data_IF_123145640530
#
_entry.id   IF_123145640530
#
_cell.length_a   1.000
_cell.length_b   1.000
_cell.length_c   1.000
_cell.angle_alpha   90.00
_cell.angle_beta   90.00
_cell.angle_gamma   90.00
#
_symmetry.space_group_name_H-M   'P 1'
#
loop_
_entity.id
_entity.type
_entity.pdbx_description
1 polymer ?
#
# COMPACT_ATOMS: atom_id res chain seq x y z
N UNK A 1 2.44 2.20 10.70
CA UNK A 1 4.12 2.49 10.82
C UNK A 1 4.91 1.73 12.07
N UNK A 2 5.63 1.00 11.51
CA UNK A 2 6.48 0.27 12.82
C UNK A 2 7.44 0.90 13.15
N UNK A 3 7.76 0.82 14.53
CA UNK A 3 8.76 0.87 15.47
C UNK A 3 9.83 0.27 15.89
N UNK A 4 9.89 -0.77 15.54
CA UNK A 4 11.01 -1.70 16.23
C UNK A 4 12.22 -1.47 16.41
N UNK A 5 12.90 -0.55 16.34
CA UNK A 5 14.19 -0.49 16.18
C UNK A 5 15.00 1.08 16.48
N UNK A 6 14.60 1.62 17.26
CA UNK A 6 15.16 2.75 17.86
C UNK A 6 15.08 4.21 17.10
N UNK A 7 14.76 3.83 15.56
CA UNK A 7 14.48 5.06 14.85
C UNK A 7 13.27 6.31 15.44
N UNK A 8 13.97 7.92 14.78
CA UNK A 8 12.91 8.75 15.24
C UNK A 8 12.08 8.88 14.19
N UNK A 9 11.01 9.14 14.56
CA UNK A 9 9.94 9.29 13.24
C UNK A 9 9.08 10.43 13.24
N UNK A 10 9.17 11.68 12.25
CA UNK A 10 8.25 12.63 12.46
C UNK A 10 7.34 12.22 11.48
N UNK A 11 6.02 12.40 11.99
CA UNK A 11 4.99 12.40 10.93
C UNK A 11 3.96 13.27 10.62
N UNK A 12 4.54 14.38 9.51
CA UNK A 12 3.80 14.85 9.20
C UNK A 12 2.46 14.69 8.54
N UNK A 13 1.14 15.48 9.13
CA UNK A 13 -0.15 15.05 8.70
C UNK A 13 -0.96 16.51 8.22
N UNK A 14 -1.03 17.06 7.02
CA UNK A 14 -2.18 17.62 6.43
C UNK A 14 -3.82 18.33 7.65
N UNK A 15 -3.84 17.49 8.34
CA UNK A 15 -5.20 17.57 9.49
C UNK A 15 -4.90 17.53 10.66
N UNK A 16 -4.81 18.29 11.85
CA UNK A 16 -4.41 18.02 13.48
C UNK A 16 -5.73 17.20 13.96
N UNK A 17 -6.65 16.98 12.79
CA UNK A 17 -8.20 16.35 13.42
C UNK A 17 -7.15 14.20 13.30
N UNK A 18 -6.77 14.39 12.30
CA UNK A 18 -6.09 12.81 12.04
C UNK A 18 -4.55 12.31 12.83
N UNK A 19 -4.23 13.93 13.60
CA UNK A 19 -3.19 13.39 14.56
C UNK A 19 -3.57 12.85 15.56
N UNK A 20 -4.87 13.16 16.20
CA UNK A 20 -5.67 13.01 17.26
C UNK A 20 -6.41 11.66 17.14
N UNK A 21 -6.32 11.09 16.11
CA UNK A 21 -7.45 10.32 16.08
C UNK A 21 -6.37 8.19 16.95
N UNK A 22 -6.93 8.14 17.53
CA UNK A 22 -6.38 6.47 17.76
C UNK A 22 -5.71 5.79 16.98
N UNK A 23 -4.51 5.22 17.30
CA UNK A 23 -3.61 4.19 15.89
C UNK A 23 -4.69 3.03 16.28
N UNK A 24 -5.42 2.63 15.24
CA UNK A 24 -5.86 1.33 15.17
C UNK A 24 -5.35 0.33 16.40
N UNK A 25 -6.51 0.08 17.28
CA UNK A 25 -5.78 -1.23 18.50
C UNK A 25 -5.31 -2.85 17.57
N UNK A 26 -3.84 -3.00 18.37
CA UNK A 26 -3.33 -4.38 17.42
C UNK A 26 -3.76 -5.36 18.26
N UNK A 27 -5.16 -5.77 18.06
CA UNK A 27 -5.91 -7.09 18.75
C UNK A 27 -5.88 -7.64 18.15
N UNK A 28 -5.09 -8.39 16.85
CA UNK A 28 -4.73 -9.67 16.02
C UNK A 28 -3.83 -10.13 15.63
N UNK A 29 -2.82 -9.43 16.30
CA UNK A 29 -1.69 -9.85 15.88
C UNK A 29 -0.66 -11.50 16.89
N UNK A 30 -1.21 -12.18 16.59
CA UNK A 30 -0.21 -13.94 16.79
C UNK A 30 1.18 -13.23 16.58
N UNK A 31 2.02 -12.67 16.64
CA UNK A 31 3.73 -12.91 16.23
C UNK A 31 4.33 -14.22 17.39
N UNK A 32 5.54 -14.68 16.05
CA UNK A 32 5.73 -16.45 17.00
C UNK A 32 6.53 -15.96 18.15
N UNK A 33 7.26 -14.91 18.29
CA UNK A 33 7.77 -14.10 19.56
C UNK A 33 7.16 -13.53 20.38
N UNK A 34 6.49 -14.19 22.00
CA UNK A 34 6.01 -14.12 22.64
C UNK A 34 6.88 -13.16 23.94
N UNK A 35 6.48 -11.79 23.74
CA UNK A 35 7.19 -11.24 25.05
C UNK A 35 5.96 -10.94 26.32
N UNK A 36 6.43 -11.38 27.39
CA UNK A 36 5.65 -10.79 28.05
C UNK A 36 4.89 -9.48 28.24
N UNK A 37 3.41 -9.60 28.90
CA UNK A 37 2.35 -7.85 28.41
C UNK A 37 3.52 -6.92 29.20
N UNK A 38 3.71 -7.02 30.19
CA UNK A 38 4.59 -5.88 30.57
C UNK A 38 5.79 -5.70 29.81
N UNK A 39 6.54 -5.96 29.01
CA UNK A 39 7.21 -5.40 28.06
C UNK A 39 7.03 -4.71 26.44
N UNK A 40 5.74 -5.79 26.33
CA UNK A 40 4.96 -5.54 25.61
C UNK A 40 4.50 -3.83 25.36
N UNK A 41 4.05 -3.43 26.58
CA UNK A 41 3.46 -2.07 26.87
C UNK A 41 4.72 -0.93 27.36
N UNK A 42 5.74 -1.13 27.64
CA UNK A 42 6.74 -0.60 28.03
C UNK A 42 7.50 -0.51 26.20
N UNK A 43 7.53 -1.71 25.80
CA UNK A 43 7.64 -1.45 24.58
C UNK A 43 6.72 -0.36 23.42
N UNK A 44 5.76 -0.38 23.42
CA UNK A 44 4.37 0.12 23.02
C UNK A 44 5.13 1.45 23.03
N UNK A 45 4.85 2.21 24.55
CA UNK A 45 4.95 3.18 25.28
C UNK A 45 6.57 3.64 24.47
N UNK A 46 7.26 2.99 24.55
CA UNK A 46 8.90 3.55 23.78
C UNK A 46 8.64 4.26 22.62
N UNK A 47 8.04 3.22 21.92
CA UNK A 47 8.02 3.30 20.48
C UNK A 47 6.78 4.47 19.94
N UNK A 48 5.94 4.63 20.98
CA UNK A 48 4.88 5.97 20.50
C UNK A 48 5.54 7.22 21.04
N UNK A 49 6.56 7.40 22.34
CA UNK A 49 7.30 8.55 22.49
C UNK A 49 8.34 8.59 21.47
N UNK A 50 8.75 7.91 20.62
CA UNK A 50 9.90 8.08 19.38
C UNK A 50 9.06 8.71 18.25
N UNK A 51 7.52 8.69 18.28
CA UNK A 51 6.35 9.79 17.31
C UNK A 51 6.24 10.79 17.44
N UNK A 52 6.73 11.95 16.56
CA UNK A 52 6.49 13.02 16.87
C UNK A 52 5.41 13.39 15.74
N UNK A 53 4.03 14.01 15.87
CA UNK A 53 3.25 14.09 15.38
C UNK A 53 3.48 15.59 14.83
N UNK A 54 3.05 16.27 13.66
CA UNK A 54 3.30 17.49 13.05
C UNK A 54 2.59 17.78 11.79
N UNK A 55 2.34 19.41 11.82
CA UNK A 55 1.46 20.14 10.57
C UNK A 55 2.53 20.83 9.59
N UNK A 56 3.70 21.20 10.40
CA UNK A 56 4.95 21.67 9.83
C UNK A 56 5.41 21.04 8.72
N UNK A 57 5.61 20.82 7.33
CA UNK A 57 6.34 20.08 6.14
C UNK A 57 7.70 20.81 6.50
N UNK A 58 8.34 21.43 7.00
CA UNK A 58 9.56 21.85 7.53
C UNK A 58 10.54 20.93 8.15
N UNK A 59 9.59 20.37 9.25
CA UNK A 59 9.98 19.02 10.08
C UNK A 59 10.54 18.20 9.65
N UNK A 60 10.38 17.58 7.86
CA UNK A 60 11.00 16.42 7.53
C UNK A 60 12.27 16.97 7.32
N UNK A 61 12.65 18.15 7.05
CA UNK A 61 14.13 18.35 6.92
C UNK A 61 15.31 17.90 6.98
N UNK A 62 15.35 17.19 8.46
CA UNK A 62 16.42 16.69 8.81
C UNK A 62 16.82 15.33 8.86
N UNK A 63 15.26 14.75 7.72
CA UNK A 63 15.46 13.54 8.16
C UNK A 63 16.07 12.56 6.86
N UNK A 64 16.62 11.63 7.02
CA UNK A 64 17.52 10.75 6.21
C UNK A 64 16.71 9.98 5.00
N UNK A 65 14.80 9.56 5.63
CA UNK A 65 14.61 8.48 4.65
C UNK A 65 13.12 9.70 4.89
N UNK A 66 12.47 9.85 3.92
CA UNK A 66 10.89 10.30 3.78
C UNK A 66 9.68 9.14 2.77
N UNK A 67 8.96 8.97 3.60
CA UNK A 67 7.66 7.87 3.27
C UNK A 67 6.86 8.91 2.69
N UNK A 68 6.06 9.26 1.64
CA UNK A 68 5.33 9.41 1.60
C UNK A 68 3.99 8.33 1.31
N UNK A 69 2.75 8.85 1.99
CA UNK A 69 1.63 7.64 2.38
C UNK A 69 0.13 8.49 1.93
N UNK A 70 0.21 9.88 1.44
CA UNK A 70 -0.90 10.44 1.37
C UNK A 70 -1.82 9.64 0.32
N UNK A 71 -3.24 10.85 0.03
CA UNK A 71 -4.27 10.07 -0.86
C UNK A 71 -3.51 9.33 -2.21
N UNK A 72 -4.10 8.67 -3.08
CA UNK A 72 -3.53 7.87 -4.16
C UNK A 72 -3.77 9.23 -5.46
N UNK A 73 -3.46 10.37 -5.58
CA UNK A 73 -3.89 11.07 -6.54
C UNK A 73 -2.55 11.83 -7.65
N UNK A 74 -2.29 11.38 -7.96
CA UNK A 74 -0.85 12.24 -8.74
C UNK A 74 -0.62 13.63 -8.64
N UNK A 75 -1.55 14.55 -8.92
CA UNK A 75 -1.23 15.57 -8.60
C UNK A 75 -0.75 16.49 -7.36
N UNK A 76 -1.74 15.52 -6.15
CA UNK A 76 -1.45 15.82 -4.83
C UNK A 76 -0.19 15.22 -4.54
N UNK A 77 0.09 14.65 -4.97
CA UNK A 77 1.32 13.29 -4.55
C UNK A 77 2.76 14.31 -4.76
N UNK A 78 2.74 14.92 -6.63
CA UNK A 78 3.47 15.69 -7.30
C UNK A 78 3.64 16.95 -6.23
N UNK A 79 2.65 17.82 -5.95
CA UNK A 79 2.88 18.73 -5.23
C UNK A 79 3.69 18.88 -3.99
N UNK A 80 3.44 17.32 -3.04
CA UNK A 80 4.08 17.38 -2.49
C UNK A 80 5.34 16.83 -1.84
N UNK A 81 5.75 15.64 -3.10
CA UNK A 81 6.56 15.85 -3.25
C UNK A 81 8.05 16.66 -3.57
N UNK A 82 7.62 17.47 -4.50
CA UNK A 82 8.23 18.84 -5.18
C UNK A 82 8.28 19.56 -3.73
N UNK A 83 7.69 20.02 -2.74
CA UNK A 83 8.07 20.56 -1.65
C UNK A 83 8.93 19.65 -0.73
N UNK A 84 8.69 18.24 -0.29
CA UNK A 84 9.35 17.39 0.34
C UNK A 84 11.46 17.74 -0.13
N UNK A 85 11.35 17.52 -1.64
CA UNK A 85 12.55 17.72 -2.48
C UNK A 85 12.96 18.88 -1.89
N UNK A 86 12.27 20.29 -1.74
CA UNK A 86 13.20 21.33 -2.27
C UNK A 86 13.36 21.15 -0.02
N UNK A 87 12.79 21.04 0.69
CA UNK A 87 13.01 20.91 2.20
C UNK A 87 14.09 19.89 2.49
N UNK A 88 14.47 18.89 1.85
CA UNK A 88 15.48 17.41 2.35
C UNK A 88 16.56 18.00 2.09
N UNK A 89 17.61 17.37 2.67
CA UNK A 89 18.78 17.77 2.50
C UNK A 89 18.98 16.79 1.17
N UNK A 90 20.55 16.86 0.35
CA UNK A 90 21.26 16.46 -0.42
C UNK A 90 21.28 15.09 -0.43
N UNK A 91 21.36 14.37 0.84
CA UNK A 91 21.41 12.89 0.77
C UNK A 91 20.04 12.18 1.03
N UNK A 92 19.42 13.07 1.43
CA UNK A 92 17.44 12.00 1.48
C UNK A 92 17.20 11.87 0.61
N UNK A 93 16.69 10.29 1.11
CA UNK A 93 16.27 9.59 0.02
C UNK A 93 14.12 10.14 0.23
N UNK A 94 13.84 9.97 -0.89
CA UNK A 94 12.33 10.29 -1.05
C UNK A 94 11.60 8.96 -1.45
N UNK A 95 10.81 8.28 -0.55
CA UNK A 95 9.80 7.43 -1.07
C UNK A 95 8.66 7.56 -1.04
N UNK A 96 8.02 7.05 -1.54
CA UNK A 96 6.28 7.06 -2.32
C UNK A 96 5.87 5.73 -1.75
N UNK A 97 4.70 5.07 -1.04
CA UNK A 97 3.70 4.23 -0.06
C UNK A 97 2.85 4.40 -1.46
N UNK A 98 2.69 4.53 -2.66
CA UNK A 98 1.80 4.42 -3.85
C UNK A 98 1.62 3.19 -4.38
N UNK A 99 0.84 2.65 -4.39
CA UNK A 99 -0.15 1.05 -4.44
C UNK A 99 -0.02 1.24 -6.77
N UNK A 100 -0.49 2.49 -7.38
CA UNK A 100 -0.50 2.10 -8.80
C UNK A 100 -0.26 3.08 -9.63
N UNK A 101 0.96 4.21 -9.25
CA UNK A 101 0.97 5.45 -9.98
C UNK A 101 2.79 5.20 -9.99
N UNK A 102 3.08 5.21 -11.43
CA UNK A 102 4.41 4.93 -11.61
C UNK A 102 5.45 5.80 -10.81
N UNK A 103 6.16 4.85 -9.88
CA UNK A 103 7.67 5.39 -9.46
C UNK A 103 8.23 6.32 -10.61
N UNK A 104 8.49 5.96 -11.51
CA UNK A 104 9.32 6.88 -12.49
C UNK A 104 8.86 8.06 -13.00
N UNK A 105 7.21 8.47 -13.15
CA UNK A 105 6.62 9.46 -13.28
C UNK A 105 6.95 10.64 -11.94
N UNK A 106 6.74 9.56 -10.51
CA UNK A 106 6.39 10.75 -9.31
C UNK A 106 8.35 11.28 -9.64
N UNK A 107 9.21 10.27 -9.82
CA UNK A 107 10.70 10.75 -9.35
C UNK A 107 11.12 11.82 -10.48
N UNK A 108 10.63 11.95 -12.08
CA UNK A 108 10.72 12.85 -12.92
C UNK A 108 9.90 14.49 -12.48
N UNK A 109 9.09 14.66 -11.29
CA UNK A 109 8.87 15.61 -11.19
C UNK A 109 9.49 16.39 -10.23
N UNK A 110 10.58 16.05 -9.57
CA UNK A 110 11.97 16.49 -8.24
C UNK A 110 13.19 16.49 -8.93
N UNK A 111 13.48 17.09 -8.81
CA UNK A 111 15.36 17.43 -8.80
C UNK A 111 16.04 15.79 -8.57
N UNK A 112 15.77 15.16 -7.41
CA UNK A 112 16.75 14.49 -7.20
C UNK A 112 16.30 13.24 -7.85
N UNK A 113 15.73 12.80 -9.11
CA UNK A 113 15.24 11.74 -9.60
C UNK A 113 15.90 10.23 -8.80
N UNK A 114 17.12 10.60 -8.64
CA UNK A 114 18.13 8.81 -8.58
C UNK A 114 17.96 8.89 -7.07
N UNK A 115 17.82 9.36 -6.04
CA UNK A 115 17.25 9.57 -4.60
C UNK A 115 15.62 9.11 -4.42
N UNK A 116 15.10 8.74 -5.44
CA UNK A 116 13.31 8.20 -5.28
C UNK A 116 13.54 6.87 -5.41
N UNK A 117 12.49 6.21 -4.73
CA UNK A 117 11.93 5.23 -4.88
C UNK A 117 10.37 4.57 -4.57
N UNK A 118 9.80 3.31 -4.82
CA UNK A 118 8.95 3.30 -4.08
C UNK A 118 9.12 2.23 -3.50
N UNK A 119 8.25 2.33 -2.20
CA UNK A 119 7.94 1.28 -0.58
C UNK A 119 6.85 1.00 -0.67
N UNK A 120 5.96 0.06 -1.26
CA UNK A 120 5.18 -0.23 -1.25
C UNK A 120 4.63 -1.54 -0.47
N UNK A 121 4.35 -0.55 0.92
CA UNK A 121 3.72 -1.87 1.93
C UNK A 121 2.03 -2.08 2.08
N UNK A 122 1.99 -3.06 1.99
CA UNK A 122 0.61 -4.08 2.01
C UNK A 122 0.06 -3.75 3.49
N UNK A 123 -1.20 -3.46 3.65
CA UNK A 123 -2.22 -3.13 4.65
C UNK A 123 -3.19 -4.67 5.12
N UNK A 124 -2.97 -4.97 6.85
CA UNK A 124 -2.36 -3.92 7.42
C UNK A 124 -0.87 -3.79 7.76
N UNK A 125 -0.13 -2.87 7.85
CA UNK A 125 1.45 -3.20 7.84
C UNK A 125 1.78 -3.33 8.82
N UNK A 126 1.46 -3.72 10.09
CA UNK A 126 2.07 -4.37 10.78
C UNK A 126 1.97 -5.91 11.13
N UNK A 127 0.99 -6.14 9.99
CA UNK A 127 0.81 -7.69 10.15
C UNK A 127 1.83 -8.00 8.77
N UNK A 128 1.24 -7.83 7.51
CA UNK A 128 1.69 -7.74 6.64
C UNK A 128 3.66 -7.48 6.73
N UNK A 129 4.33 -9.20 6.05
CA UNK A 129 5.51 -9.10 5.92
C UNK A 129 6.38 -8.71 4.96
N UNK A 130 5.33 -8.71 3.42
CA UNK A 130 5.93 -7.80 2.36
C UNK A 130 5.93 -6.23 2.29
N UNK A 131 7.07 -5.96 1.70
CA UNK A 131 7.18 -4.85 0.99
C UNK A 131 8.16 -5.06 -0.43
N UNK A 132 6.97 -4.84 -1.54
CA UNK A 132 7.60 -4.42 -2.66
C UNK A 132 8.63 -2.83 -2.40
N UNK A 133 10.30 -3.13 -2.94
CA UNK A 133 10.91 -1.92 -3.15
C UNK A 133 10.83 -1.70 -4.72
N UNK A 134 10.57 -0.64 -5.27
CA UNK A 134 9.80 -0.48 -6.54
C UNK A 134 10.75 0.36 -6.88
N UNK A 135 11.69 0.18 -7.84
CA UNK A 135 12.58 0.89 -9.02
C UNK A 135 11.94 1.75 -9.75
N UNK A 136 12.17 3.19 -9.99
CA UNK A 136 11.68 3.94 -10.73
C UNK A 136 13.28 3.40 -11.99
N UNK A 137 13.13 4.59 -12.98
CA UNK A 137 14.39 4.45 -14.17
C UNK A 137 15.37 5.27 -13.65
N UNK A 138 14.95 6.15 -12.68
CA UNK A 138 16.28 6.93 -12.27
C UNK A 138 16.80 6.42 -11.26
N UNK A 139 15.97 5.43 -10.12
CA UNK A 139 16.80 5.35 -9.23
C UNK A 139 18.06 4.29 -9.42
N UNK A 140 18.95 4.67 -8.70
CA UNK A 140 20.04 4.59 -8.28
C UNK A 140 20.05 2.74 -7.35
N UNK A 141 21.15 2.40 -7.51
CA UNK A 141 21.53 1.15 -6.69
C UNK A 141 21.54 1.45 -4.86
N UNK A 142 22.56 2.67 -4.74
CA UNK A 142 22.66 3.11 -3.54
C UNK A 142 21.30 3.68 -2.83
N UNK A 143 20.39 4.08 -3.74
CA UNK A 143 19.02 4.71 -3.55
C UNK A 143 18.02 3.49 -2.92
N UNK A 144 18.15 2.09 -3.80
CA UNK A 144 17.61 0.97 -3.54
C UNK A 144 18.30 0.27 -2.65
N UNK A 145 19.45 -0.01 -2.59
CA UNK A 145 19.95 -0.67 -0.94
C UNK A 145 19.84 -0.28 0.26
N UNK A 146 19.17 1.15 0.29
CA UNK A 146 19.10 2.34 1.50
C UNK A 146 17.71 1.66 2.08
N UNK A 147 16.96 1.92 1.11
CA UNK A 147 15.66 1.05 0.59
C UNK A 147 15.30 -0.15 1.88
N UNK A 148 15.74 -1.12 0.89
CA UNK A 148 15.97 -2.47 1.23
C UNK A 148 16.37 -2.64 2.47
N UNK A 149 17.33 -1.96 3.15
CA UNK A 149 18.14 -2.23 4.90
C UNK A 149 17.05 -1.72 5.37
N UNK A 150 16.59 -0.79 4.94
CA UNK A 150 15.29 -0.05 5.67
C UNK A 150 14.52 -0.69 6.08
N UNK A 151 13.98 -1.54 4.94
CA UNK A 151 13.05 -2.75 5.54
C UNK A 151 13.03 -3.74 6.05
N UNK A 152 14.68 -4.06 5.49
CA UNK A 152 14.92 -5.14 6.80
C UNK A 152 14.81 -5.11 8.39
N UNK A 153 15.66 -3.80 8.21
CA UNK A 153 15.45 -3.18 9.41
C UNK A 153 14.40 -3.23 10.67
N UNK A 154 13.06 -3.18 9.39
CA UNK A 154 11.50 -2.85 9.99
C UNK A 154 11.06 -4.38 10.32
N UNK A 155 11.71 -5.20 10.07
CA UNK A 155 11.27 -7.00 9.95
C UNK A 155 10.24 -7.18 8.97
N UNK A 156 10.57 -6.98 7.61
CA UNK A 156 9.84 -6.70 6.48
C UNK A 156 10.74 -7.51 5.33
N UNK A 157 9.73 -8.22 4.95
CA UNK A 157 10.75 -9.43 3.54
C UNK A 157 10.48 -8.23 2.30
N UNK A 158 11.68 -7.53 2.07
CA UNK A 158 11.83 -6.71 0.82
C UNK A 158 12.05 -8.31 -0.31
N UNK A 159 11.24 -7.38 -1.28
CA UNK A 159 11.15 -7.62 -2.56
C UNK A 159 11.49 -6.70 -4.04
N UNK A 160 12.37 -6.45 -4.95
CA UNK A 160 12.84 -5.67 -5.73
C UNK A 160 11.84 -5.90 -6.96
N UNK A 161 11.60 -4.90 -7.22
CA UNK A 161 10.09 -5.19 -8.74
C UNK A 161 10.60 -3.42 -8.98
N UNK A 162 10.88 -3.69 -10.69
CA UNK A 162 10.60 -2.30 -11.51
C UNK A 162 9.23 -1.77 -11.14
N UNK A 163 9.65 -0.48 -11.76
CA UNK A 163 8.42 0.68 -11.99
C UNK A 163 7.46 0.34 -13.58
N UNK A 164 6.10 -0.15 -12.83
CA UNK A 164 5.23 -0.85 -14.11
C UNK A 164 3.99 -0.81 -13.30
N UNK A 165 3.44 -0.71 -14.09
CA UNK A 165 1.24 -0.58 -13.63
C UNK A 165 0.84 -2.18 -12.56
N UNK A 166 0.50 -1.46 -11.32
CA UNK A 166 -0.04 -2.82 -10.58
C UNK A 166 1.26 -3.48 -9.86
N UNK A 167 2.49 -3.19 -9.70
CA UNK A 167 3.98 -3.48 -9.66
C UNK A 167 4.30 -5.25 -9.86
N UNK A 168 4.37 -5.86 -8.92
CA UNK A 168 3.99 -7.74 -8.81
C UNK A 168 3.21 -8.02 -8.44
N UNK A 169 2.43 -7.57 -6.83
CA UNK A 169 1.87 -8.46 -6.33
C UNK A 169 0.02 -7.71 -6.82
N UNK A 170 -0.04 -6.60 -7.28
CA UNK A 170 -1.25 -6.14 -7.78
C UNK A 170 -1.31 -6.47 -9.17
N UNK A 171 -0.58 -6.65 -10.10
CA UNK A 171 -0.41 -6.89 -10.99
C UNK A 171 -1.11 -8.43 -11.25
N UNK A 172 -0.42 -9.19 -10.73
CA UNK A 172 -1.33 -10.66 -10.72
C UNK A 172 -2.39 -11.05 -9.94
N UNK A 173 -2.50 -10.11 -9.02
CA UNK A 173 -3.86 -10.39 -7.83
C UNK A 173 -4.90 -9.66 -8.65
N UNK A 174 -4.77 -8.65 -9.52
CA UNK A 174 -6.45 -7.93 -9.46
C UNK A 174 -6.58 -8.54 -10.85
N UNK A 175 -6.01 -8.66 -11.34
CA UNK A 175 -6.78 -9.66 -12.87
C UNK A 175 -6.91 -11.16 -12.75
N UNK A 176 -6.90 -11.63 -11.30
CA UNK A 176 -7.07 -13.02 -11.00
C UNK A 176 -8.28 -12.57 -10.43
N UNK A 177 -8.83 -11.74 -9.59
CA UNK A 177 -9.64 -11.36 -9.24
C UNK A 177 -10.51 -10.74 -9.91
N UNK A 178 -10.37 -9.93 -10.89
CA UNK A 178 -10.98 -9.50 -12.02
C UNK A 178 -11.77 -10.52 -13.04
N UNK A 179 -11.29 -12.26 -12.85
CA UNK A 179 -11.77 -13.16 -13.88
C UNK A 179 -12.41 -14.08 -12.75
N UNK A 180 -12.14 -13.89 -11.86
CA UNK A 180 -13.70 -14.04 -10.62
C UNK A 180 -14.80 -13.92 -11.28
N UNK A 181 -14.50 -11.99 -11.56
CA UNK A 181 -16.13 -11.39 -12.06
C UNK A 181 -16.42 -11.79 -13.20
N UNK A 182 -16.05 -12.17 -14.05
CA UNK A 182 -16.50 -12.71 -15.35
C UNK A 182 -16.94 -13.90 -15.28
N UNK A 183 -16.52 -15.37 -14.47
CA UNK A 183 -17.16 -16.05 -13.97
C UNK A 183 -18.47 -16.01 -13.45
N UNK A 184 -18.22 -14.91 -12.51
CA UNK A 184 -19.69 -14.77 -11.77
C UNK A 184 -20.85 -14.21 -12.92
N UNK A 185 -20.41 -12.97 -13.40
CA UNK A 185 -21.26 -12.37 -14.40
C UNK A 185 -21.65 -13.20 -15.81
N UNK A 186 -20.86 -14.74 -16.12
CA UNK A 186 -21.10 -15.09 -17.05
C UNK A 186 -22.09 -16.31 -16.65
N UNK A 187 -22.27 -16.54 -15.10
CA UNK A 187 -23.30 -17.27 -14.62
C UNK A 187 -22.56 -18.74 -14.64
N UNK A 188 -21.36 -19.17 -14.88
CA UNK A 188 -20.56 -20.32 -14.49
C UNK A 188 -20.80 -21.25 -13.24
N UNK A 189 -20.41 -20.35 -12.47
CA UNK A 189 -20.66 -20.56 -10.89
C UNK A 189 -20.98 -19.17 -9.90
N UNK A 190 -21.87 -19.49 -8.97
CA UNK A 190 -22.21 -18.83 -8.02
C UNK A 190 -21.35 -18.16 -7.44
N UNK A 191 -20.91 -17.48 -6.51
CA UNK A 191 -19.67 -16.38 -5.78
C UNK A 191 -19.49 -17.05 -4.96
N UNK A 192 -19.86 -18.53 -3.84
CA UNK A 192 -19.55 -18.79 -3.13
C UNK A 192 -18.76 -20.31 -3.69
N UNK A 193 -19.06 -20.77 -4.55
CA UNK A 193 -18.58 -22.14 -5.23
C UNK A 193 -17.23 -21.24 -6.27
N UNK A 194 -17.40 -20.00 -6.77
CA UNK A 194 -16.38 -19.52 -6.97
C UNK A 194 -14.88 -19.76 -6.15
N UNK A 195 -15.31 -19.04 -4.86
CA UNK A 195 -14.85 -18.94 -3.78
C UNK A 195 -13.80 -19.90 -3.34
N UNK A 196 -14.95 -21.04 -2.70
CA UNK A 196 -14.43 -22.32 -2.46
C UNK A 196 -13.69 -23.08 -3.05
N UNK A 197 -13.94 -22.83 -4.89
CA UNK A 197 -12.87 -23.54 -5.46
C UNK A 197 -11.54 -23.25 -5.73
N UNK A 198 -11.18 -21.79 -5.31
CA UNK A 198 -10.12 -21.61 -5.74
C UNK A 198 -9.25 -21.78 -4.26
N UNK A 199 -10.36 -21.65 -2.86
CA UNK A 199 -9.51 -21.96 -1.55
C UNK A 199 -9.38 -23.33 -1.51
N UNK A 200 -10.52 -24.71 -2.49
CA UNK A 200 -10.10 -25.60 -1.84
C UNK A 200 -8.91 -26.57 -3.17
N UNK A 201 -9.07 -25.51 -4.26
CA UNK A 201 -8.21 -26.10 -5.53
C UNK A 201 -6.92 -25.43 -5.64
N UNK A 202 -6.77 -24.75 -5.12
CA UNK A 202 -5.78 -23.35 -5.18
C UNK A 202 -4.81 -23.57 -4.19
N UNK A 203 -5.49 -23.93 -2.71
CA UNK A 203 -5.48 -23.51 -1.26
C UNK A 203 -4.76 -21.92 -0.97
N UNK A 204 -6.02 -21.16 -1.90
CA UNK A 204 -5.79 -19.88 -1.42
C UNK A 204 -6.23 -19.61 0.17
N UNK A 205 -6.48 -18.73 0.89
CA UNK A 205 -6.79 -18.42 2.26
C UNK A 205 -8.20 -18.37 2.66
N UNK A 206 -7.96 -17.28 1.16
CA UNK A 206 -9.73 -16.62 0.78
C UNK A 206 -9.68 -16.65 -0.08
N UNK A 207 -11.31 -16.77 -0.70
CA UNK A 207 -11.68 -17.01 -2.08
C UNK A 207 -11.48 -15.22 -2.33
N UNK A 208 -11.47 -15.04 -4.05
CA UNK A 208 -11.04 -13.88 -4.88
C UNK A 208 -12.33 -12.96 -4.61
N UNK A 209 -13.60 -13.25 -4.47
CA UNK A 209 -14.37 -12.47 -4.41
C UNK A 209 -14.93 -12.47 -3.41
N UNK A 210 -14.19 -12.84 -2.14
CA UNK A 210 -14.67 -12.40 -0.59
C UNK A 210 -13.34 -11.02 -0.19
N UNK A 211 -11.98 -11.84 -0.78
CA UNK A 211 -10.95 -10.79 -0.72
C UNK A 211 -11.12 -9.31 -1.82
N UNK A 212 -12.41 -9.59 -2.55
CA UNK A 212 -12.05 -7.97 -3.90
C UNK A 212 -13.21 -7.28 -2.24
N UNK A 213 -14.09 -7.92 -1.65
CA UNK A 213 -15.06 -7.42 -0.59
C UNK A 213 -14.23 -6.78 0.35
N UNK A 214 -13.02 -7.44 0.78
CA UNK A 214 -12.02 -7.26 1.92
C UNK A 214 -11.30 -5.82 1.12
N UNK A 215 -11.02 -5.99 0.36
CA UNK A 215 -9.93 -4.77 0.03
C UNK A 215 -10.65 -3.59 -0.78
N UNK A 216 -12.03 -3.83 -1.02
CA UNK A 216 -13.11 -2.67 -1.11
C UNK A 216 -13.43 -2.87 -2.83
N UNK A 217 -14.41 -3.31 -3.69
CA UNK A 217 -14.70 -2.89 -5.41
C UNK A 217 -14.22 -1.99 -6.14
N UNK A 218 -14.64 -0.60 -5.05
CA UNK A 218 -14.41 0.78 -6.01
C UNK A 218 -12.27 0.84 -6.04
N UNK A 219 -11.91 0.62 -5.03
CA UNK A 219 -10.42 0.03 -4.82
C UNK A 219 -9.75 -0.41 -5.56
N UNK A 220 -10.67 -1.83 -6.06
CA UNK A 220 -10.18 -2.99 -7.26
C UNK A 220 -10.34 -2.11 -8.71
N UNK A 221 -11.80 -1.66 -8.60
CA UNK A 221 -11.82 -0.68 -9.76
C UNK A 221 -10.76 -0.19 -10.33
N UNK A 222 -10.81 1.03 -9.52
CA UNK A 222 -9.72 2.18 -9.38
C UNK A 222 -8.30 1.36 -9.79
N UNK A 223 -7.63 0.48 -9.32
CA UNK A 223 -6.41 -0.04 -9.34
C UNK A 223 -6.51 -0.84 -10.83
N UNK A 224 -7.54 -2.08 -11.25
CA UNK A 224 -7.52 -1.92 -12.53
C UNK A 224 -7.92 -1.67 -13.74
N UNK A 225 -8.52 -0.05 -13.52
CA UNK A 225 -9.13 1.12 -14.52
C UNK A 225 -7.04 1.66 -14.68
N UNK A 226 -6.10 2.09 -13.98
CA UNK A 226 -4.90 2.24 -13.99
C UNK A 226 -4.09 1.39 -14.53
N UNK A 227 -4.45 -0.15 -14.36
CA UNK A 227 -3.43 -0.95 -14.89
C UNK A 227 -3.84 -1.12 -16.32
N UNK A 228 -5.13 -1.17 -17.00
CA UNK A 228 -5.96 -1.06 -18.22
C UNK A 228 -5.56 0.28 -18.69
N UNK A 229 -5.30 1.51 -18.08
CA UNK A 229 -5.43 2.62 -18.87
C UNK A 229 -3.70 2.87 -19.34
N UNK A 230 -2.87 2.57 -18.75
CA UNK A 230 -1.35 2.38 -18.26
C UNK A 230 -0.74 1.71 -19.69
N UNK A 231 -1.55 0.21 -20.02
CA UNK A 231 -1.30 -0.66 -20.61
C UNK A 231 -1.91 -0.55 -22.08
N UNK A 232 -2.57 -0.48 -21.91
CA UNK A 232 -3.56 -0.09 -23.65
C UNK A 232 -3.82 -1.41 -23.83
N UNK A 233 -4.16 -2.75 -22.93
CA UNK A 233 -4.55 -3.97 -23.53
C UNK A 233 -5.54 -4.46 -22.56
N UNK A 234 -6.44 -4.76 -23.85
CA UNK A 234 -7.60 -5.52 -23.14
C UNK A 234 -8.31 -6.56 -22.47
N UNK A 235 -7.02 -7.32 -21.96
CA UNK A 235 -6.69 -8.64 -21.06
C UNK A 235 -6.97 -7.62 -19.67
N UNK A 236 -6.94 -6.72 -19.35
CA UNK A 236 -6.54 -6.00 -17.92
C UNK A 236 -7.99 -4.62 -18.28
N UNK A 237 -9.16 -4.95 -19.02
CA UNK A 237 -10.11 -4.66 -19.09
C UNK A 237 -10.99 -4.77 -17.94
N UNK A 238 -11.51 -3.82 -16.84
CA UNK A 238 -12.44 -3.60 -15.62
C UNK A 238 -14.38 -4.83 -16.05
N UNK A 239 -14.58 -6.05 -15.47
CA UNK A 239 -15.32 -6.92 -15.74
C UNK A 239 -16.51 -5.35 -15.52
N UNK A 240 -17.91 -5.51 -16.26
CA UNK A 240 -18.69 -4.71 -16.04
C UNK A 240 -19.97 -5.02 -15.18
N UNK A 241 -19.54 -6.09 -14.66
CA UNK A 241 -20.35 -6.54 -13.35
C UNK A 241 -19.34 -5.56 -12.39
N UNK A 242 -18.74 -5.50 -12.08
CA UNK A 242 -17.60 -5.23 -11.38
C UNK A 242 -17.62 -3.07 -10.87
N UNK A 243 -18.01 -2.64 -12.03
CA UNK A 243 -17.92 -1.60 -12.82
C UNK A 243 -19.59 -0.80 -12.28
N UNK A 244 -20.74 -2.09 -12.29
CA UNK A 244 -21.82 -1.60 -12.07
C UNK A 244 -22.19 -1.55 -10.64
N UNK A 245 -22.07 -3.26 -9.81
CA UNK A 245 -21.52 -2.92 -8.37
C UNK A 245 -20.67 -1.68 -7.85
N UNK A 246 -19.76 -1.27 -8.15
CA UNK A 246 -19.46 -0.01 -7.35
C UNK A 246 -20.37 0.94 -7.56
N UNK A 247 -20.66 1.28 -8.85
CA UNK A 247 -21.90 2.45 -9.23
C UNK A 247 -23.08 1.76 -8.39
N UNK A 248 -23.53 0.97 -8.15
CA UNK A 248 -24.83 0.64 -6.78
C UNK A 248 -24.23 0.79 -5.94
N UNK A 249 -22.75 1.35 -5.09
CA UNK A 249 -22.33 1.64 -3.82
C UNK A 249 -22.13 0.15 -3.23
N UNK A 250 -22.30 -0.60 -3.89
CA UNK A 250 -21.89 -2.12 -3.25
C UNK A 250 -20.35 -2.75 -2.98
N UNK A 251 -19.57 -1.56 -2.16
CA UNK A 251 -17.88 -1.15 -1.95
C UNK A 251 -18.12 -2.48 -1.10
N UNK A 252 -17.94 -3.44 -1.30
CA UNK A 252 -18.05 -4.78 -0.04
C UNK A 252 -18.25 -4.28 1.62
N UNK A 253 -17.21 -4.61 2.08
CA UNK A 253 -17.76 -5.10 3.83
C UNK A 253 -17.45 -3.25 4.30
N UNK A 254 -16.54 -2.60 3.89
CA UNK A 254 -16.92 -1.20 5.00
C UNK A 254 -18.18 -0.72 4.24
N UNK A 255 -19.04 -1.11 3.20
CA UNK A 255 -20.44 -0.52 3.01
C UNK A 255 -21.50 -1.62 3.61
N UNK A 256 -20.93 -2.98 4.08
CA UNK A 256 -21.76 -3.85 4.33
C UNK A 256 -22.30 -4.48 3.21
N UNK A 257 -22.10 -4.08 2.28
CA UNK A 257 -22.70 -4.84 0.88
C UNK A 257 -21.70 -4.70 -0.50
N UNK A 258 -21.30 -6.25 -0.95
CA UNK A 258 -20.41 -6.06 -2.27
C UNK A 258 -21.04 -7.03 -2.52
N UNK A 259 -19.98 -8.42 -3.57
CA UNK A 259 -20.21 -9.72 -3.76
C UNK A 259 -21.44 -10.13 -2.63
N UNK A 260 -20.88 -10.07 -1.32
CA UNK A 260 -21.56 -10.52 -0.30
C UNK A 260 -22.45 -9.29 0.70
N UNK A 261 -22.88 -10.23 1.84
CA UNK A 261 -24.09 -8.92 2.10
C UNK A 261 -23.05 -9.08 4.27
N UNK A 262 -22.82 -8.43 5.04
CA UNK A 262 -21.97 -8.44 6.08
C UNK A 262 -23.02 -7.74 6.90
#
# INVERSE_FOLDING_TARGET
>A
MVLQHGMSVVGAERSAKRLASPLPHPAHCRAPNYRPWRQRIAFKEAALGSIRGTTALEDVAPADVVIEAVTENYDVKVDLLKRIDALGRAKTIIASSTSSISITKLAAAISRPDRFIGMHFFNPVPVMALVEIVRGLQTTDATHDMAEALALQLGKSPITVKSGPGFLVNRILLPMINEAFFVLAEGDANATEIDEGMKLGCNHPIGPLALADLIGLDVLLAVMQTIHDEFGDSKYRPCPLLREMVAAGYLGRKTRRGVYRY
#
